data_IF_506111671117
#
_entry.id   IF_506111671117
#
_cell.length_a   1.000
_cell.length_b   1.000
_cell.length_c   1.000
_cell.angle_alpha   90.00
_cell.angle_beta   90.00
_cell.angle_gamma   90.00
#
_symmetry.space_group_name_H-M   'P 1'
#
loop_
_entity.id
_entity.type
_entity.pdbx_description
1 polymer ?
#
# COMPACT_ATOMS: atom_id res chain seq x y z
N UNK A 1 -14.36 -10.04 -52.81
CA UNK A 1 -15.28 -9.63 -51.70
C UNK A 1 -14.35 -9.77 -50.49
N UNK A 2 -13.84 -8.55 -50.18
CA UNK A 2 -13.39 -8.69 -48.69
C UNK A 2 -13.11 -8.97 -47.45
N UNK A 3 -12.42 -9.86 -46.90
CA UNK A 3 -12.99 -10.14 -45.38
C UNK A 3 -11.64 -10.29 -44.83
N UNK A 4 -11.12 -9.17 -43.84
CA UNK A 4 -10.34 -8.92 -43.04
C UNK A 4 -10.25 -7.56 -42.27
N UNK A 5 -10.91 -7.97 -41.56
CA UNK A 5 -11.48 -6.75 -39.62
C UNK A 5 -12.09 -7.18 -38.81
N UNK A 6 -11.78 -8.48 -38.26
CA UNK A 6 -11.80 -8.85 -36.98
C UNK A 6 -10.82 -9.25 -35.86
N UNK A 7 -9.86 -8.92 -36.05
CA UNK A 7 -9.02 -10.14 -35.13
C UNK A 7 -8.18 -8.70 -34.19
N UNK A 8 -8.35 -7.48 -34.81
CA UNK A 8 -7.77 -6.60 -34.24
C UNK A 8 -8.41 -5.64 -32.56
N UNK A 9 -9.53 -5.75 -32.40
CA UNK A 9 -9.86 -5.35 -31.44
C UNK A 9 -9.57 -6.48 -30.34
N UNK A 10 -9.59 -7.36 -30.01
CA UNK A 10 -9.27 -8.43 -29.15
C UNK A 10 -8.07 -8.53 -28.16
N UNK A 11 -7.05 -7.26 -29.10
CA UNK A 11 -5.62 -7.77 -28.35
C UNK A 11 -5.40 -6.36 -27.25
N UNK A 12 -6.59 -5.62 -27.49
CA UNK A 12 -6.67 -4.20 -26.79
C UNK A 12 -7.12 -4.42 -25.03
N UNK A 13 -7.44 -5.82 -25.06
CA UNK A 13 -8.13 -5.51 -23.54
C UNK A 13 -7.18 -6.16 -22.34
N UNK A 14 -6.02 -6.84 -22.90
CA UNK A 14 -5.10 -7.50 -21.96
C UNK A 14 -4.01 -6.61 -21.73
N UNK A 15 -3.34 -5.43 -21.25
CA UNK A 15 -2.25 -5.03 -21.25
C UNK A 15 -2.16 -5.02 -19.72
N UNK A 16 -1.65 -6.18 -19.05
CA UNK A 16 -1.14 -6.29 -17.72
C UNK A 16 -0.60 -4.85 -17.38
N UNK A 17 -0.69 -4.60 -16.26
CA UNK A 17 0.17 -3.63 -15.63
C UNK A 17 1.26 -3.97 -15.14
N UNK A 18 2.57 -4.01 -15.66
CA UNK A 18 3.89 -3.72 -14.53
C UNK A 18 4.07 -2.66 -13.61
N UNK A 19 3.91 -3.53 -11.88
CA UNK A 19 4.37 -2.46 -11.27
C UNK A 19 5.25 -3.45 -10.35
N UNK A 20 5.71 -2.79 -9.58
CA UNK A 20 6.29 -2.85 -8.52
C UNK A 20 5.46 -3.77 -7.38
N UNK A 21 6.32 -5.10 -6.48
CA UNK A 21 5.02 -4.95 -5.29
C UNK A 21 4.78 -4.32 -4.72
N UNK A 22 6.22 -2.82 -4.03
CA UNK A 22 5.62 -2.17 -3.40
C UNK A 22 4.73 -1.14 -3.58
N UNK A 23 4.61 -0.53 -4.87
CA UNK A 23 3.35 -0.03 -5.38
C UNK A 23 2.30 -0.58 -5.56
N UNK A 24 1.91 -1.97 -5.94
CA UNK A 24 1.22 -2.89 -5.49
C UNK A 24 0.34 -2.96 -4.36
N UNK A 25 1.11 -2.79 -3.10
CA UNK A 25 0.27 -2.32 -2.18
C UNK A 25 -0.01 -1.25 -1.42
N UNK A 26 0.71 0.25 -2.01
CA UNK A 26 0.07 1.46 -2.22
C UNK A 26 -1.08 1.53 -2.53
N UNK A 27 -1.12 0.43 -3.90
CA UNK A 27 -2.62 0.88 -5.13
C UNK A 27 -3.85 -0.02 -3.87
N UNK A 28 -2.98 -0.98 -3.14
CA UNK A 28 -4.15 -1.72 -2.29
C UNK A 28 -4.44 -0.72 -1.66
N UNK A 29 -3.77 -0.12 -0.82
CA UNK A 29 -4.00 0.47 0.38
C UNK A 29 -5.33 1.29 0.33
N UNK A 30 -4.87 2.00 -1.03
CA UNK A 30 -6.11 3.17 -1.32
C UNK A 30 -7.17 2.68 -1.69
N UNK A 31 -6.74 1.53 -2.58
CA UNK A 31 -8.60 1.13 -3.10
C UNK A 31 -9.15 0.71 -1.54
N UNK A 32 -8.85 -0.31 -0.52
CA UNK A 32 -9.39 -0.30 0.62
C UNK A 32 -10.36 0.76 1.60
N UNK A 33 -9.59 1.87 0.91
CA UNK A 33 -9.60 3.18 2.04
C UNK A 33 -9.09 3.80 2.75
N UNK A 34 -7.99 2.97 3.22
CA UNK A 34 -7.01 3.57 4.15
C UNK A 34 -6.15 4.81 3.68
N UNK A 35 -6.49 5.86 4.64
CA UNK A 35 -5.83 7.05 5.12
C UNK A 35 -4.77 7.04 5.70
N UNK A 36 -4.68 6.50 7.07
CA UNK A 36 -3.56 6.65 7.87
C UNK A 36 -2.89 5.36 7.97
N UNK A 37 -1.51 5.83 8.03
CA UNK A 37 -0.61 4.67 8.47
C UNK A 37 0.28 5.09 9.70
N UNK A 38 0.30 4.03 10.48
CA UNK A 38 1.40 4.16 11.69
C UNK A 38 2.65 3.20 11.32
N UNK A 39 3.54 3.75 11.65
CA UNK A 39 4.64 2.68 11.38
C UNK A 39 6.43 3.39 11.61
N UNK A 40 7.38 2.57 12.05
CA UNK A 40 8.06 2.09 12.07
C UNK A 40 9.43 2.31 10.96
N UNK A 41 10.21 2.83 10.32
CA UNK A 41 10.75 2.10 9.45
C UNK A 41 12.44 1.42 9.62
N UNK A 42 12.41 0.66 8.84
CA UNK A 42 13.27 -0.30 9.07
C UNK A 42 14.87 -0.87 7.48
N UNK A 43 15.42 -1.50 7.13
CA UNK A 43 16.14 -1.69 6.06
C UNK A 43 15.35 -2.98 5.19
N UNK A 44 14.95 -3.63 5.54
CA UNK A 44 13.91 -4.77 5.09
C UNK A 44 12.58 -4.10 4.50
N UNK A 45 12.45 -3.23 5.25
CA UNK A 45 10.36 -2.67 4.48
C UNK A 45 10.74 -1.41 3.55
N UNK A 46 12.28 -1.39 3.46
CA UNK A 46 12.45 0.34 2.66
C UNK A 46 12.01 0.35 1.34
N UNK A 47 11.84 -0.73 0.36
CA UNK A 47 11.14 -0.31 -1.06
C UNK A 47 9.65 -0.08 -0.41
N UNK A 48 9.26 -0.55 0.62
CA UNK A 48 7.77 0.35 0.45
C UNK A 48 7.91 1.41 0.94
N UNK A 49 8.18 2.08 2.39
CA UNK A 49 8.71 3.27 2.39
C UNK A 49 8.94 4.36 1.55
N UNK A 50 9.90 4.16 0.22
CA UNK A 50 10.56 4.23 -0.89
C UNK A 50 9.22 4.33 -1.87
N UNK A 51 7.98 4.00 -2.07
CA UNK A 51 7.23 3.71 -2.94
C UNK A 51 6.55 4.99 -1.94
N UNK A 52 5.94 4.42 -0.39
CA UNK A 52 4.88 5.64 -0.01
C UNK A 52 5.60 6.84 0.13
N UNK A 53 6.59 7.47 -0.66
CA UNK A 53 6.62 8.51 -0.62
C UNK A 53 6.19 9.70 -2.32
N UNK A 54 5.93 8.94 -2.63
CA UNK A 54 5.28 9.01 -3.64
C UNK A 54 4.01 8.85 -3.84
N UNK A 55 3.25 8.44 -2.93
CA UNK A 55 2.01 8.41 -2.57
C UNK A 55 1.52 9.14 -1.02
N UNK A 56 2.48 9.84 -0.52
CA UNK A 56 2.67 11.42 0.93
C UNK A 56 0.99 11.80 0.60
N UNK A 57 0.48 12.08 -0.61
CA UNK A 57 -0.67 13.19 -0.98
C UNK A 57 -1.87 12.55 -0.55
N UNK A 58 -1.88 11.23 -0.42
CA UNK A 58 -3.29 9.68 -0.64
C UNK A 58 -3.20 9.43 0.56
N UNK A 59 -2.04 9.12 1.49
CA UNK A 59 -1.79 8.30 2.13
C UNK A 59 -0.77 9.02 3.63
N UNK A 60 -1.52 9.25 4.61
CA UNK A 60 -1.06 9.54 5.51
C UNK A 60 0.06 9.28 6.51
N UNK A 61 1.28 9.41 6.76
CA UNK A 61 2.41 8.29 7.45
C UNK A 61 2.59 8.92 8.88
N UNK A 62 2.17 8.70 9.59
CA UNK A 62 2.00 8.59 11.48
C UNK A 62 3.60 7.82 11.60
N UNK A 63 4.81 8.21 11.85
CA UNK A 63 5.78 8.11 12.76
C UNK A 63 5.93 8.09 13.96
N UNK A 64 5.82 6.51 14.68
CA UNK A 64 5.96 6.47 15.52
C UNK A 64 7.51 6.06 16.43
N UNK A 65 7.64 5.76 17.62
CA UNK A 65 9.00 5.29 18.30
C UNK A 65 9.38 4.48 18.86
N UNK A 66 8.60 3.74 18.91
CA UNK A 66 8.42 2.36 19.01
C UNK A 66 7.01 1.49 18.10
N UNK A 67 7.39 0.14 17.54
CA UNK A 67 6.53 -0.66 16.78
C UNK A 67 4.93 -0.42 17.81
N UNK A 68 5.68 -1.20 18.68
CA UNK A 68 4.27 -1.61 20.05
C UNK A 68 3.24 -0.27 20.25
N UNK A 69 4.10 0.69 20.31
CA UNK A 69 3.29 2.58 20.02
C UNK A 69 2.67 2.19 18.85
N UNK A 70 3.34 2.15 17.44
CA UNK A 70 2.34 2.05 16.25
C UNK A 70 1.44 1.04 16.49
N UNK A 71 1.11 -0.20 16.93
CA UNK A 71 -0.17 -1.09 16.80
C UNK A 71 -0.86 -0.78 18.03
N UNK A 72 -0.53 -0.21 19.10
CA UNK A 72 -1.65 0.39 20.03
C UNK A 72 -2.39 1.67 19.50
N UNK A 73 -1.52 2.66 18.48
CA UNK A 73 -2.55 3.74 17.69
C UNK A 73 -3.00 3.04 16.80
N UNK A 74 -2.99 2.02 15.92
CA UNK A 74 -3.72 2.03 15.00
C UNK A 74 -4.88 0.97 15.81
N UNK A 75 -4.50 0.53 17.25
CA UNK A 75 -6.04 -0.24 17.81
C UNK A 75 -6.78 0.84 18.22
N UNK A 76 -6.05 2.12 18.45
CA UNK A 76 -6.63 3.05 18.90
C UNK A 76 -7.62 3.40 17.87
N UNK A 77 -6.81 4.19 16.60
CA UNK A 77 -7.49 4.48 15.66
C UNK A 77 -9.01 3.32 15.13
N UNK A 78 -8.72 2.22 14.78
CA UNK A 78 -9.65 1.29 14.76
C UNK A 78 -11.37 1.35 15.28
N UNK A 79 -10.84 1.33 16.37
CA UNK A 79 -12.05 1.28 17.49
C UNK A 79 -12.42 2.79 17.66
N UNK A 80 -12.02 3.88 17.20
CA UNK A 80 -12.52 5.19 17.78
C UNK A 80 -12.73 5.36 16.32
N UNK A 81 -12.96 5.22 15.16
CA UNK A 81 -13.30 5.96 13.75
C UNK A 81 -13.83 4.27 13.15
N UNK A 82 -14.12 3.50 13.66
CA UNK A 82 -14.94 2.42 12.82
C UNK A 82 -13.90 2.28 11.81
N UNK A 83 -12.72 2.34 11.18
CA UNK A 83 -11.66 2.30 10.11
C UNK A 83 -10.62 1.28 10.66
N UNK A 84 -9.92 0.18 9.36
CA UNK A 84 -9.02 -0.71 9.64
C UNK A 84 -8.11 0.52 10.03
N UNK A 85 -7.68 -0.11 11.46
CA UNK A 85 -5.85 -0.04 11.47
C UNK A 85 -4.92 -0.57 10.72
N UNK A 86 -4.07 0.47 9.69
CA UNK A 86 -2.95 -0.12 9.51
C UNK A 86 -1.64 0.61 9.56
N UNK A 87 -0.63 -0.88 10.48
CA UNK A 87 0.56 -0.89 10.71
C UNK A 87 1.65 -1.36 10.54
N UNK A 88 2.74 -0.44 9.92
CA UNK A 88 3.67 -0.75 9.21
C UNK A 88 4.86 -1.11 10.01
N UNK A 89 6.07 -2.01 9.93
CA UNK A 89 6.97 -2.82 10.79
C UNK A 89 8.09 -3.16 9.56
N UNK A 90 9.68 -3.24 10.49
CA UNK A 90 10.10 -4.21 9.49
C UNK A 90 10.62 -5.49 10.17
N UNK A 91 11.55 -5.96 9.60
CA UNK A 91 11.55 -7.68 9.87
C UNK A 91 12.69 -7.37 11.20
N UNK A 92 12.63 -8.77 12.09
CA UNK A 92 13.53 -8.83 13.26
C UNK A 92 12.84 -7.96 14.27
N UNK A 93 13.36 -7.52 14.93
CA UNK A 93 12.84 -6.74 16.66
C UNK A 93 11.41 -5.93 16.05
N UNK A 94 11.46 -5.37 15.18
CA UNK A 94 10.26 -4.23 14.49
C UNK A 94 8.99 -5.38 14.40
N UNK A 95 9.24 -6.98 14.07
CA UNK A 95 8.28 -7.61 13.87
C UNK A 95 7.80 -8.58 15.02
N UNK A 96 8.32 -8.13 16.03
CA UNK A 96 8.17 -8.96 17.36
C UNK A 96 7.45 -8.20 18.64
#
# INVERSE_FOLDING_TARGET
METKTLNKQTESINQAIEITGSEAVMKAMIAEGVETIFGYPGGAIMPIYDALYDYRDQLEHILVRHEQGGIHAGQGYARSSGRTGVVFATSGPGAT
#
